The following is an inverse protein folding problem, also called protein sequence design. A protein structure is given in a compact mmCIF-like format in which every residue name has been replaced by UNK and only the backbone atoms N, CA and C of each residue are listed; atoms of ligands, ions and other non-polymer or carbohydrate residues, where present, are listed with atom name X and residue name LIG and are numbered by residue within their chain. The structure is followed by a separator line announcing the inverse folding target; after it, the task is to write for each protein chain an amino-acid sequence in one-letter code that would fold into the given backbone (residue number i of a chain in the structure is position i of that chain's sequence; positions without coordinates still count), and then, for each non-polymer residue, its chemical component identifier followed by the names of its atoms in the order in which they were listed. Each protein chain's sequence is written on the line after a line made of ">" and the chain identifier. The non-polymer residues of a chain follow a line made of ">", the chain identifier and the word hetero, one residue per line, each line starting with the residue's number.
data_IF_759360826849
#
_entry.id   IF_759360826849
#
_cell.length_a   1.000
_cell.length_b   1.000
_cell.length_c   1.000
_cell.angle_alpha   90.00
_cell.angle_beta   90.00
_cell.angle_gamma   90.00
#
_symmetry.space_group_name_H-M   'P 1'
#
loop_
_entity.id
_entity.type
_entity.pdbx_description
1 polymer ?
#
# COMPACT_ATOMS: atom_id res chain seq x y z
N UNK A 1 -5.07 -7.20 8.98
CA UNK A 1 -5.27 -5.62 9.10
C UNK A 1 -6.39 -4.65 8.56
N UNK A 2 -6.58 -3.92 8.71
CA UNK A 2 -8.31 -3.56 8.52
C UNK A 2 -8.44 -3.09 7.10
N UNK A 3 -9.32 -3.43 6.31
CA UNK A 3 -9.73 -3.22 4.99
C UNK A 3 -10.02 -1.71 4.68
N UNK A 4 -9.63 -0.87 3.45
CA UNK A 4 -9.86 0.27 3.29
C UNK A 4 -11.49 0.43 3.76
N UNK A 5 -12.45 -0.51 3.45
CA UNK A 5 -14.16 -0.22 3.84
C UNK A 5 -14.14 0.02 4.98
N UNK A 6 -13.31 -0.90 5.75
CA UNK A 6 -13.36 -0.46 7.33
C UNK A 6 -13.00 1.30 7.91
N UNK A 7 -11.56 1.13 7.08
CA UNK A 7 -11.36 2.56 7.38
C UNK A 7 -12.30 3.81 7.39
N UNK A 8 -13.03 3.69 5.75
CA UNK A 8 -13.36 4.61 5.19
C UNK A 8 -15.07 4.63 5.89
N UNK A 9 -15.40 3.76 6.54
CA UNK A 9 -16.81 4.20 7.54
C UNK A 9 -16.74 4.25 8.66
N UNK A 10 -14.79 4.23 9.26
CA UNK A 10 -14.54 4.41 10.68
C UNK A 10 -14.39 6.12 10.48
N UNK A 11 -13.79 6.75 9.87
CA UNK A 11 -13.24 8.10 9.17
C UNK A 11 -13.56 8.72 7.91
N UNK A 12 -14.95 8.74 7.31
CA UNK A 12 -15.17 9.06 6.08
C UNK A 12 -14.69 10.47 5.25
N UNK A 13 -14.39 11.37 6.09
CA UNK A 13 -13.81 12.70 5.65
C UNK A 13 -12.41 12.65 5.09
N UNK A 14 -11.77 11.81 6.32
CA UNK A 14 -10.06 11.40 6.40
C UNK A 14 -9.89 10.72 4.96
N UNK A 15 -10.78 9.50 5.10
CA UNK A 15 -10.60 8.45 3.88
C UNK A 15 -10.78 9.01 2.26
N UNK A 16 -11.63 9.83 2.49
CA UNK A 16 -11.89 10.88 0.98
C UNK A 16 -10.55 11.42 0.85
N UNK A 17 -10.02 12.70 1.78
CA UNK A 17 -8.77 13.47 1.62
C UNK A 17 -7.75 12.40 1.20
N UNK A 18 -7.46 11.61 1.31
CA UNK A 18 -6.50 10.35 1.18
C UNK A 18 -6.83 10.13 -0.07
N UNK A 19 -7.93 9.11 -0.24
CA UNK A 19 -7.92 9.50 -1.66
C UNK A 19 -8.01 10.03 -2.80
N UNK A 20 -8.54 11.45 -2.58
CA UNK A 20 -7.91 12.12 -3.25
C UNK A 20 -6.70 12.56 -3.98
N UNK A 21 -5.71 12.23 -2.66
CA UNK A 21 -4.42 12.56 -2.37
C UNK A 21 -3.70 11.43 -3.45
N UNK A 22 -4.30 10.40 -3.37
CA UNK A 22 -3.87 9.30 -3.70
C UNK A 22 -3.60 9.18 -5.54
N UNK A 23 -5.15 9.67 -5.98
CA UNK A 23 -5.79 9.31 -7.21
C UNK A 23 -4.77 10.54 -8.06
N UNK A 24 -4.74 11.80 -7.39
CA UNK A 24 -3.61 12.94 -7.65
C UNK A 24 -2.71 12.71 -8.80
N UNK A 25 -1.73 11.86 -8.29
CA UNK A 25 -0.65 10.93 -9.13
C UNK A 25 -0.68 9.56 -9.09
N UNK A 26 -0.46 9.07 -10.17
CA UNK A 26 0.08 7.32 -10.62
C UNK A 26 1.47 7.39 -9.46
N UNK A 27 2.23 7.60 -8.94
CA UNK A 27 3.35 7.48 -8.95
C UNK A 27 3.24 7.35 -7.30
N UNK A 28 3.51 6.39 -6.68
CA UNK A 28 3.86 6.22 -5.14
C UNK A 28 4.96 5.47 -4.38
N UNK A 29 5.19 5.29 -3.05
CA UNK A 29 6.71 4.72 -3.00
C UNK A 29 5.58 3.86 -1.56
N UNK A 30 6.35 2.53 -1.49
CA UNK A 30 5.83 1.44 -0.87
C UNK A 30 7.63 1.30 0.53
N UNK A 31 7.29 1.12 1.41
CA UNK A 31 8.18 1.01 2.61
C UNK A 31 8.01 -0.45 2.80
N UNK A 32 8.97 -1.24 2.84
CA UNK A 32 8.70 -3.22 3.37
C UNK A 32 10.02 -3.41 4.42
N UNK A 33 10.24 -4.07 5.34
CA UNK A 33 11.41 -4.90 5.83
C UNK A 33 11.89 -5.98 5.47
N UNK A 34 13.61 -5.49 5.53
CA UNK A 34 14.33 -6.44 4.65
C UNK A 34 14.67 -7.45 5.67
N UNK A 35 15.40 -9.03 5.02
CA UNK A 35 15.77 -9.90 6.61
C UNK A 35 16.44 -9.26 7.49
N UNK A 36 17.14 -8.80 7.19
CA UNK A 36 17.90 -7.88 8.53
C UNK A 36 17.05 -6.41 9.31
N UNK A 37 15.52 -6.12 9.20
CA UNK A 37 14.74 -5.71 9.51
C UNK A 37 15.02 -3.97 9.13
N UNK A 38 16.00 -3.85 8.32
CA UNK A 38 16.56 -2.84 7.53
C UNK A 38 15.44 -1.80 6.50
N UNK A 39 14.80 -0.77 5.98
CA UNK A 39 13.55 -0.35 5.41
C UNK A 39 14.48 -0.25 3.77
N UNK A 40 13.28 -0.65 3.09
CA UNK A 40 13.73 -0.82 1.76
C UNK A 40 12.73 0.01 1.15
N UNK A 41 13.00 1.06 0.22
CA UNK A 41 11.61 1.96 -0.06
C UNK A 41 11.73 1.22 -1.98
N UNK A 42 10.55 1.22 -2.24
CA UNK A 42 10.44 0.89 -3.99
C UNK A 42 9.10 1.60 -4.20
N UNK A 43 9.06 1.99 -5.64
CA UNK A 43 8.13 2.77 -6.47
C UNK A 43 7.17 1.72 -6.59
N UNK A 44 5.64 2.16 -6.75
CA UNK A 44 4.41 1.71 -7.08
C UNK A 44 3.75 2.16 -7.68
N UNK A 45 2.88 1.23 -8.15
CA UNK A 45 1.05 2.04 -8.66
C UNK A 45 0.17 1.25 -7.39
N UNK A 46 -0.77 1.78 -7.06
CA UNK A 46 -1.57 1.93 -6.62
C UNK A 46 -3.32 2.20 -6.60
N UNK A 47 -4.11 1.39 -6.38
CA UNK A 47 -5.61 1.61 -6.72
C UNK A 47 -7.03 1.12 -5.62
N UNK A 48 -7.61 1.79 -5.21
CA UNK A 48 -8.53 1.44 -4.51
C UNK A 48 -9.60 0.69 -5.41
N UNK A 49 -9.40 -0.47 -4.51
CA UNK A 49 -10.69 -1.41 -5.65
C UNK A 49 -11.03 -2.43 -4.28
N UNK A 50 -12.49 -2.63 -5.00
CA UNK A 50 -13.25 -3.77 -3.65
C UNK A 50 -13.03 -4.00 -2.24
N UNK A 51 -12.91 -2.17 -2.02
CA UNK A 51 -13.26 -2.06 -0.63
C UNK A 51 -11.73 -2.25 0.11
N UNK A 52 -10.35 -2.52 -0.85
CA UNK A 52 -9.05 -2.66 -0.31
C UNK A 52 -8.25 -1.35 -1.06
N UNK A 53 -7.31 -1.41 -0.37
CA UNK A 53 -5.98 -0.85 -1.13
C UNK A 53 -4.56 -1.69 -1.60
N UNK A 54 -5.18 -2.15 -2.97
CA UNK A 54 -4.39 -2.39 -3.54
C UNK A 54 -2.89 -2.03 -4.66
N UNK A 55 -2.37 -3.01 -4.77
CA UNK A 55 -0.68 -2.77 -5.88
C UNK A 55 -0.24 -3.79 -6.25
N UNK A 56 0.38 -3.19 -7.51
CA UNK A 56 0.76 -4.43 -8.84
C UNK A 56 2.39 -4.76 -8.57
N UNK A 57 2.92 -5.99 -8.42
CA UNK A 57 4.20 -6.29 -8.31
C UNK A 57 4.12 -7.29 -9.34
N UNK A 58 5.93 -6.66 -9.88
CA UNK A 58 6.48 -7.81 -10.85
C UNK A 58 6.93 -8.78 -10.26
N UNK A 59 7.03 -10.18 -10.79
CA UNK A 59 7.37 -11.52 -10.32
C UNK A 59 8.73 -11.36 -9.84
N UNK A 60 9.04 -12.00 -8.34
CA UNK A 60 10.11 -12.21 -8.24
C UNK A 60 11.00 -11.12 -7.43
N UNK A 61 9.59 -9.64 -7.54
CA UNK A 61 10.68 -8.41 -7.02
C UNK A 61 10.44 -8.27 -5.44
N UNK A 62 12.38 -8.18 -5.31
CA UNK A 62 12.63 -7.92 -3.98
C UNK A 62 11.35 -7.18 -2.69
N UNK A 63 10.66 -5.94 -3.07
CA UNK A 63 9.53 -6.18 -1.94
C UNK A 63 8.38 -7.22 -1.70
N UNK A 64 7.89 -8.03 -3.14
CA UNK A 64 7.07 -9.47 -2.68
C UNK A 64 7.67 -10.14 -1.67
N UNK A 65 9.31 -10.50 -2.34
CA UNK A 65 9.66 -11.55 -1.28
C UNK A 65 9.75 -10.93 0.79
N UNK A 66 10.15 -9.20 0.48
CA UNK A 66 10.15 -8.94 1.93
C UNK A 66 8.35 -9.45 2.70
N UNK A 67 7.57 -8.48 1.85
CA UNK A 67 6.82 -8.41 2.09
C UNK A 67 5.68 -10.13 2.41
N UNK A 68 6.28 -11.13 2.04
CA UNK A 68 6.23 -12.72 2.44
C UNK A 68 6.39 -12.69 3.15
N UNK A 69 7.81 -12.38 3.77
CA UNK A 69 8.02 -12.68 5.24
C UNK A 69 7.60 -11.84 6.31
N UNK A 70 7.41 -11.06 6.28
CA UNK A 70 6.63 -9.64 7.16
C UNK A 70 5.63 -8.68 6.33
N UNK A 71 4.55 -9.02 7.06
CA UNK A 71 2.97 -8.19 5.92
C UNK A 71 3.36 -6.62 6.24
N UNK A 72 3.95 -6.59 7.03
CA UNK A 72 4.05 -4.47 7.28
C UNK A 72 4.66 -3.81 6.31
#
# INVERSE_FOLDING_TARGET
>A
MPTWAEFEQAEPEFARRVQQLFDAGRHKTIATLRADGSPRISGIECEFADGNLRFGSMTDARKGADLKRDPR
#
